data_IF_319604281668
#
_entry.id   IF_319604281668
#
_cell.length_a   1.000
_cell.length_b   1.000
_cell.length_c   1.000
_cell.angle_alpha   90.00
_cell.angle_beta   90.00
_cell.angle_gamma   90.00
#
_symmetry.space_group_name_H-M   'P 1'
#
loop_
_entity.id
_entity.type
_entity.pdbx_description
1 polymer ?
#
# COMPACT_ATOMS: atom_id res chain seq x y z
N UNK A 1 14.71 -1.02 -12.92
CA UNK A 1 13.43 -1.14 -12.09
C UNK A 1 13.12 0.05 -12.37
N UNK A 2 11.73 0.34 -12.52
CA UNK A 2 10.88 1.66 -12.34
C UNK A 2 10.35 1.39 -11.30
N UNK A 3 9.45 2.84 -10.88
CA UNK A 3 8.38 2.53 -10.02
C UNK A 3 7.58 4.35 -10.80
N UNK A 4 6.80 4.95 -9.90
CA UNK A 4 5.76 6.17 -10.11
C UNK A 4 6.86 7.11 -9.54
N UNK A 5 8.10 7.38 -9.10
CA UNK A 5 9.15 8.24 -8.73
C UNK A 5 10.24 8.23 -9.63
N UNK A 6 10.76 7.11 -10.24
CA UNK A 6 11.87 7.28 -10.93
C UNK A 6 12.28 5.46 -10.83
N UNK A 7 13.21 5.90 -11.69
CA UNK A 7 14.20 4.30 -12.13
C UNK A 7 15.64 4.43 -11.13
N UNK A 8 15.52 3.04 -10.91
CA UNK A 8 17.12 2.55 -10.34
C UNK A 8 17.52 1.34 -10.81
N UNK A 9 18.88 1.07 -10.95
CA UNK A 9 19.68 0.22 -11.64
C UNK A 9 20.40 -0.81 -10.52
N UNK A 10 19.95 -2.24 -10.50
CA UNK A 10 20.81 -3.44 -9.71
C UNK A 10 21.26 -4.31 -10.21
N UNK A 11 22.63 -4.52 -9.55
CA UNK A 11 23.31 -5.10 -10.20
C UNK A 11 23.63 -6.49 -8.76
N UNK A 12 23.23 -7.60 -9.29
CA UNK A 12 23.35 -8.86 -8.87
C UNK A 12 24.18 -9.71 -9.65
N UNK A 13 25.07 -10.45 -8.29
CA UNK A 13 26.75 -11.12 -8.86
C UNK A 13 26.58 -12.39 -8.34
N UNK A 14 26.80 -13.61 -8.83
CA UNK A 14 27.34 -15.02 -8.13
C UNK A 14 25.87 -15.52 -7.37
N UNK A 15 26.10 -15.74 -6.12
CA UNK A 15 25.50 -16.59 -5.44
C UNK A 15 23.60 -15.49 -5.25
N UNK A 16 23.91 -14.45 -4.73
CA UNK A 16 22.81 -13.27 -5.05
C UNK A 16 21.85 -13.61 -6.48
N UNK A 17 22.70 -13.35 -7.48
CA UNK A 17 21.69 -13.42 -9.21
C UNK A 17 21.24 -15.22 -8.96
N UNK A 18 22.15 -16.31 -8.73
CA UNK A 18 21.18 -17.84 -8.88
C UNK A 18 19.61 -17.43 -8.04
N UNK A 19 20.00 -16.95 -6.42
CA UNK A 19 19.14 -17.20 -5.91
C UNK A 19 18.02 -16.39 -6.34
N UNK A 20 17.91 -15.05 -6.76
CA UNK A 20 16.89 -13.66 -7.68
C UNK A 20 16.71 -13.84 -8.66
N UNK A 21 17.13 -14.56 -9.84
CA UNK A 21 17.32 -14.13 -10.89
C UNK A 21 15.82 -14.84 -11.93
N UNK A 22 14.84 -15.73 -10.66
CA UNK A 22 13.51 -16.40 -11.04
C UNK A 22 12.19 -14.82 -11.08
N UNK A 23 12.73 -13.80 -9.81
CA UNK A 23 12.03 -13.04 -9.94
C UNK A 23 12.09 -11.84 -10.94
N UNK A 24 12.88 -11.50 -12.08
CA UNK A 24 13.57 -10.28 -12.67
C UNK A 24 12.81 -10.71 -14.77
N UNK A 25 11.66 -11.23 -14.25
CA UNK A 25 10.80 -11.10 -15.47
C UNK A 25 10.02 -9.59 -15.95
N UNK A 26 10.12 -9.50 -17.45
CA UNK A 26 9.49 -8.17 -17.11
C UNK A 26 7.81 -8.41 -17.18
N UNK A 27 7.34 -7.21 -16.34
CA UNK A 27 5.77 -7.25 -16.03
C UNK A 27 5.66 -7.82 -14.56
N UNK A 28 6.46 -8.21 -14.09
CA UNK A 28 6.16 -8.59 -12.73
C UNK A 28 6.45 -7.27 -11.85
N UNK A 29 5.36 -7.38 -10.67
CA UNK A 29 5.87 -5.94 -9.74
C UNK A 29 6.18 -6.47 -8.37
N UNK A 30 7.61 -6.13 -8.25
CA UNK A 30 8.63 -6.66 -6.89
C UNK A 30 8.49 -6.13 -5.97
N UNK A 31 8.09 -6.42 -4.14
CA UNK A 31 8.98 -5.60 -3.32
C UNK A 31 9.68 -5.99 -3.00
N UNK A 32 10.77 -4.72 -2.64
CA UNK A 32 11.94 -4.93 -2.53
C UNK A 32 12.78 -4.42 -1.05
N UNK A 33 13.30 -4.90 -0.42
CA UNK A 33 13.86 -4.92 1.00
C UNK A 33 15.41 -4.14 0.55
N UNK A 34 16.12 -3.77 1.27
CA UNK A 34 17.31 -2.98 1.24
C UNK A 34 17.74 -2.32 2.17
N UNK A 35 19.21 -2.34 1.95
CA UNK A 35 19.66 -1.18 3.17
C UNK A 35 20.83 -0.41 2.53
N UNK A 36 20.58 0.67 2.31
CA UNK A 36 21.92 1.65 1.99
C UNK A 36 22.79 1.74 3.13
N UNK A 37 24.20 1.73 2.61
CA UNK A 37 25.36 0.87 2.84
C UNK A 37 26.62 1.73 2.16
N UNK A 38 27.64 2.22 3.18
CA UNK A 38 29.06 2.72 2.03
C UNK A 38 29.29 1.42 1.21
N UNK A 39 29.81 1.87 -0.06
CA UNK A 39 30.67 0.95 -0.34
C UNK A 39 32.18 0.39 -0.18
N UNK A 40 32.62 -0.61 0.12
CA UNK A 40 33.31 -1.23 0.78
C UNK A 40 35.19 -0.82 0.07
N UNK A 41 35.06 -0.08 -1.39
CA UNK A 41 36.40 0.19 -1.75
C UNK A 41 36.47 1.93 -2.37
N UNK A 42 35.35 2.19 -1.74
CA UNK A 42 35.03 4.21 -2.76
C UNK A 42 34.54 4.81 -1.29
N UNK A 43 35.56 5.26 0.16
CA UNK A 43 34.82 6.51 1.01
C UNK A 43 33.92 7.53 0.08
N UNK A 44 32.83 7.36 0.40
CA UNK A 44 31.97 8.62 0.06
C UNK A 44 30.61 7.91 -0.87
N UNK A 45 30.99 6.74 -1.90
CA UNK A 45 30.02 6.20 -2.25
C UNK A 45 28.85 5.26 -1.19
N UNK A 46 27.99 5.49 -1.45
CA UNK A 46 26.53 4.65 -1.29
C UNK A 46 26.01 3.82 -2.30
N UNK A 47 25.78 2.60 -1.36
CA UNK A 47 25.03 1.62 -2.24
C UNK A 47 23.90 1.05 -1.56
N UNK A 48 22.76 0.52 -2.82
CA UNK A 48 21.48 -0.23 -1.76
C UNK A 48 21.74 -1.83 -2.20
N UNK A 49 22.14 -2.28 -0.91
CA UNK A 49 22.07 -3.50 -0.76
C UNK A 49 20.98 -4.38 -0.18
N UNK A 50 20.33 -4.90 -1.49
CA UNK A 50 18.97 -5.45 -1.37
C UNK A 50 18.95 -7.13 -0.74
N UNK A 51 18.21 -7.06 -0.08
CA UNK A 51 18.41 -8.01 1.32
C UNK A 51 17.00 -9.16 1.02
N UNK A 52 16.22 -8.74 0.11
CA UNK A 52 14.63 -9.31 0.32
C UNK A 52 14.34 -8.97 -1.09
N UNK A 53 13.44 -10.17 -1.78
CA UNK A 53 12.80 -9.71 -3.01
C UNK A 53 11.73 -10.72 -3.03
N UNK A 54 10.34 -10.02 -3.22
CA UNK A 54 9.19 -11.22 -2.88
C UNK A 54 8.40 -10.39 -4.06
N UNK A 55 7.24 -11.16 -4.69
CA UNK A 55 6.08 -10.50 -5.51
C UNK A 55 5.36 -9.96 -4.62
N UNK A 56 4.95 -8.64 -5.34
CA UNK A 56 4.42 -7.69 -4.63
C UNK A 56 2.34 -7.94 -4.52
N UNK A 57 2.19 -8.84 -5.12
CA UNK A 57 0.86 -9.72 -4.93
C UNK A 57 0.76 -10.46 -3.64
N UNK A 58 1.64 -11.13 -3.57
CA UNK A 58 1.81 -12.08 -2.50
C UNK A 58 2.20 -10.95 -1.00
N UNK A 59 2.97 -10.62 -0.88
CA UNK A 59 3.03 -9.75 0.08
C UNK A 59 2.27 -8.11 0.73
N UNK A 60 1.19 -8.28 -0.35
CA UNK A 60 0.95 -6.80 -0.32
C UNK A 60 -0.24 -6.69 0.85
N UNK A 61 -1.01 -7.64 1.60
CA UNK A 61 -1.89 -8.03 2.36
C UNK A 61 -1.13 -8.29 3.68
N UNK A 62 0.48 -8.41 3.96
CA UNK A 62 1.37 -8.26 4.92
C UNK A 62 1.87 -6.66 5.00
N UNK A 63 2.04 -6.09 4.05
CA UNK A 63 2.99 -4.84 3.84
C UNK A 63 1.72 -3.28 4.26
N UNK A 64 0.59 -3.82 3.77
CA UNK A 64 -0.47 -2.79 3.76
C UNK A 64 -1.12 -3.11 5.12
N UNK A 65 -0.85 -1.67 6.51
CA UNK A 65 -1.20 -1.97 7.50
C UNK A 65 -2.56 -1.80 7.48
N UNK A 66 -3.39 -0.50 6.90
CA UNK A 66 -4.33 0.58 7.76
C UNK A 66 -4.71 1.12 6.01
N UNK A 67 -6.19 0.91 5.72
CA UNK A 67 -7.00 2.14 5.11
C UNK A 67 -7.48 2.90 5.78
N UNK A 68 -6.99 4.58 5.57
CA UNK A 68 -7.45 5.70 6.17
C UNK A 68 -8.48 5.85 5.16
N UNK A 69 -9.99 6.43 5.06
CA UNK A 69 -10.94 6.74 4.27
C UNK A 69 -11.35 8.43 4.78
N UNK A 70 -10.83 9.55 4.04
CA UNK A 70 -11.15 11.10 4.25
C UNK A 70 -12.41 10.99 3.78
N UNK A 71 -13.40 11.69 4.34
CA UNK A 71 -14.69 12.37 4.33
C UNK A 71 -15.38 13.39 4.79
N UNK A 72 -15.77 14.53 3.90
CA UNK A 72 -16.95 15.24 4.74
C UNK A 72 -17.98 14.10 5.70
N UNK A 73 -18.25 15.25 6.85
CA UNK A 73 -19.62 14.48 7.33
C UNK A 73 -21.05 14.65 6.45
N UNK A 74 -21.19 15.50 5.65
CA UNK A 74 -21.99 15.89 4.58
C UNK A 74 -22.45 14.12 3.72
N UNK A 75 -21.24 13.57 3.43
CA UNK A 75 -21.05 12.82 2.35
C UNK A 75 -21.43 11.68 3.16
N UNK A 76 -21.41 11.03 4.17
CA UNK A 76 -21.51 10.09 5.38
C UNK A 76 -22.93 10.23 5.09
N UNK A 77 -23.84 9.42 4.34
CA UNK A 77 -25.56 8.96 4.54
C UNK A 77 -25.74 7.96 4.57
N UNK A 78 -27.15 7.18 5.13
CA UNK A 78 -26.87 6.16 4.92
C UNK A 78 -26.86 5.02 3.79
N UNK A 79 -26.83 5.59 2.27
CA UNK A 79 -25.97 4.94 1.10
C UNK A 79 -25.19 4.66 1.02
N UNK A 80 -24.55 5.75 1.35
CA UNK A 80 -22.67 4.90 1.84
C UNK A 80 -22.57 4.45 2.72
N UNK A 81 -23.05 4.12 3.68
CA UNK A 81 -22.72 3.34 5.14
C UNK A 81 -23.43 2.16 4.34
N UNK A 82 -24.38 2.09 3.47
CA UNK A 82 -25.06 0.33 2.94
C UNK A 82 -24.40 0.22 2.10
N UNK A 83 -23.55 0.75 1.11
CA UNK A 83 -22.79 0.46 0.11
C UNK A 83 -21.90 -0.03 0.47
N UNK A 84 -21.38 0.91 1.50
CA UNK A 84 -19.67 0.53 2.22
C UNK A 84 -19.56 -0.71 2.70
N UNK A 85 -20.55 -0.58 3.94
CA UNK A 85 -20.57 -1.65 4.47
C UNK A 85 -20.55 -3.28 3.79
N UNK A 86 -21.20 -3.46 2.49
CA UNK A 86 -21.58 -4.23 2.14
C UNK A 86 -20.45 -4.54 1.30
N UNK A 87 -19.18 -3.53 0.65
CA UNK A 87 -18.02 -4.15 -0.14
C UNK A 87 -16.93 -4.27 1.00
N UNK A 88 -16.71 -3.56 2.51
CA UNK A 88 -16.16 -4.55 3.58
C UNK A 88 -16.85 -5.87 4.03
N UNK A 89 -18.06 -6.08 4.17
CA UNK A 89 -18.43 -7.59 4.15
C UNK A 89 -18.20 -8.50 3.25
N UNK A 90 -18.01 -8.03 2.16
CA UNK A 90 -17.40 -8.46 0.50
C UNK A 90 -16.07 -9.47 0.78
N UNK A 91 -14.88 -8.47 1.36
CA UNK A 91 -13.97 -8.23 1.07
C UNK A 91 -12.91 -8.33 2.52
N UNK A 92 -13.13 -9.24 3.46
CA UNK A 92 -12.76 -9.66 4.70
C UNK A 92 -11.11 -9.71 4.36
N UNK A 93 -10.22 -9.21 5.47
CA UNK A 93 -8.90 -9.86 5.27
C UNK A 93 -8.01 -8.99 6.51
N UNK A 94 -6.85 -8.57 6.73
CA UNK A 94 -6.33 -7.81 7.72
C UNK A 94 -6.17 -6.63 8.22
N UNK A 95 -6.06 -6.07 6.95
CA UNK A 95 -6.03 -4.75 6.83
C UNK A 95 -7.16 -3.56 7.87
N UNK A 96 -6.61 -2.92 8.67
CA UNK A 96 -7.28 -2.04 9.36
C UNK A 96 -7.84 -1.31 8.77
N UNK A 97 -9.14 -0.46 9.47
CA UNK A 97 -10.03 0.12 8.89
C UNK A 97 -10.17 1.22 9.70
N UNK A 98 -9.70 3.00 9.53
CA UNK A 98 -9.89 4.09 9.31
C UNK A 98 -10.99 5.14 8.66
N UNK A 99 -11.34 5.95 9.25
CA UNK A 99 -11.84 7.01 9.15
C UNK A 99 -11.83 8.15 9.41
N UNK A 100 -11.42 9.28 8.82
CA UNK A 100 -10.97 10.30 9.11
C UNK A 100 -12.35 11.56 8.51
N UNK A 101 -13.55 11.98 9.70
CA UNK A 101 -14.32 12.51 9.16
C UNK A 101 -13.90 14.16 9.41
N UNK A 102 -14.65 14.92 8.62
CA UNK A 102 -14.25 16.57 8.98
C UNK A 102 -15.58 17.19 8.86
N UNK A 103 -16.26 18.02 9.84
CA UNK A 103 -17.67 18.38 9.54
C UNK A 103 -17.24 19.81 8.89
N UNK A 104 -18.43 20.79 8.51
CA UNK A 104 -18.29 21.87 8.35
C UNK A 104 -17.79 22.78 9.29
N UNK A 105 -17.35 22.86 10.26
CA UNK A 105 -16.96 23.74 11.24
C UNK A 105 -15.30 23.78 11.15
N UNK A 106 -14.68 22.81 10.29
CA UNK A 106 -13.38 22.13 10.44
C UNK A 106 -13.12 21.40 11.57
N UNK A 107 -14.02 20.67 12.54
CA UNK A 107 -13.48 19.88 13.28
C UNK A 107 -13.38 18.37 12.70
N UNK A 108 -12.63 17.92 13.40
CA UNK A 108 -12.10 16.38 12.45
C UNK A 108 -12.46 15.15 13.92
N UNK A 109 -12.73 14.55 13.07
CA UNK A 109 -12.82 12.70 14.01
C UNK A 109 -12.17 12.08 13.26
N UNK A 110 -11.30 11.33 14.44
CA UNK A 110 -10.67 9.42 13.32
C UNK A 110 -11.70 8.42 13.62
N UNK A 111 -12.15 7.74 13.07
CA UNK A 111 -12.67 6.15 13.84
C UNK A 111 -12.18 5.58 13.41
N UNK A 112 -11.67 4.21 14.00
CA UNK A 112 -11.09 3.17 13.55
C UNK A 112 -12.10 1.69 13.96
N UNK A 113 -12.05 1.30 13.05
CA UNK A 113 -13.29 -0.04 12.90
C UNK A 113 -12.56 -0.60 13.71
N UNK A 114 -13.43 -1.53 14.88
CA UNK A 114 -12.52 -2.42 15.59
C UNK A 114 -12.88 -4.06 15.57
N UNK A 115 -14.54 -4.15 14.76
CA UNK A 115 -14.28 -5.53 14.36
C UNK A 115 -14.36 -5.78 13.15
N UNK A 116 -14.22 -5.16 11.99
CA UNK A 116 -14.14 -5.38 11.02
C UNK A 116 -12.61 -5.37 9.90
N UNK A 117 -12.14 -5.82 9.80
CA UNK A 117 -10.85 -5.53 9.04
C UNK A 117 -11.02 -6.14 7.71
N UNK A 118 -10.36 -5.41 6.66
CA UNK A 118 -10.75 -5.61 4.70
C UNK A 118 -9.47 -6.16 4.39
N UNK A 119 -9.32 -6.86 2.80
CA UNK A 119 -8.63 -7.48 2.06
C UNK A 119 -8.77 -6.26 0.68
N UNK A 120 -7.82 -5.20 0.85
CA UNK A 120 -7.62 -4.29 -0.09
C UNK A 120 -7.55 -4.64 -1.64
N UNK A 121 -8.78 -5.38 -2.01
CA UNK A 121 -9.21 -5.36 -3.55
C UNK A 121 -9.45 -4.76 -4.32
N UNK A 122 -9.45 -4.94 -5.86
CA UNK A 122 -9.79 -3.99 -7.03
C UNK A 122 -10.94 -3.02 -6.78
N UNK A 123 -12.17 -3.66 -6.22
CA UNK A 123 -13.48 -3.44 -6.06
C UNK A 123 -13.61 -2.16 -5.04
N UNK A 124 -13.09 -2.46 -3.73
CA UNK A 124 -13.01 -1.46 -2.74
C UNK A 124 -12.62 -0.42 -3.40
N UNK A 125 -10.91 -0.38 -3.87
CA UNK A 125 -10.20 1.04 -4.70
C UNK A 125 -11.04 1.51 -5.69
N UNK A 126 -11.54 0.64 -6.79
CA UNK A 126 -12.27 1.47 -7.77
C UNK A 126 -13.37 2.45 -7.24
N UNK A 127 -14.62 1.23 -6.01
CA UNK A 127 -15.34 2.34 -5.76
C UNK A 127 -15.07 3.90 -4.79
N UNK A 128 -13.99 3.58 -4.34
CA UNK A 128 -13.23 5.08 -3.35
C UNK A 128 -13.04 5.65 -4.56
N UNK A 129 -12.22 5.44 -6.01
CA UNK A 129 -12.09 6.41 -6.59
C UNK A 129 -13.37 6.94 -7.31
N UNK A 130 -14.26 5.99 -7.51
CA UNK A 130 -15.55 6.77 -8.10
C UNK A 130 -16.13 7.74 -7.35
N UNK A 131 -15.54 7.69 -5.80
CA UNK A 131 -16.35 8.81 -4.80
C UNK A 131 -15.60 10.03 -5.19
N UNK A 132 -16.11 10.93 -5.83
CA UNK A 132 -15.34 12.90 -5.41
C UNK A 132 -15.04 13.16 -4.92
N UNK A 133 -15.42 13.43 -3.87
CA UNK A 133 -15.49 13.85 -2.36
C UNK A 133 -14.59 12.82 -1.31
N UNK A 134 -14.20 12.00 -1.52
CA UNK A 134 -13.14 10.79 -0.49
C UNK A 134 -12.01 10.69 -1.10
N UNK A 135 -11.03 11.25 -0.21
CA UNK A 135 -9.61 10.43 -0.30
C UNK A 135 -9.44 9.41 0.36
N UNK A 136 -8.38 8.96 0.59
CA UNK A 136 -7.98 7.52 0.73
C UNK A 136 -6.43 7.11 0.87
N UNK A 137 -5.79 6.94 2.01
CA UNK A 137 -5.01 6.82 1.95
C UNK A 137 -4.06 5.41 2.46
N UNK A 138 -2.98 4.82 1.87
CA UNK A 138 -2.70 3.08 2.78
C UNK A 138 -1.50 3.35 3.39
N UNK A 139 -1.27 2.89 4.03
CA UNK A 139 -0.19 3.02 4.87
C UNK A 139 0.10 1.45 5.49
#
# INVERSE_FOLDING_TARGET
MEDYSGSAEFAFFGNDWLEKKNFFNIGMFLYMKGKCQPKQWRQNEYEVKINTIELLPDVKEEVIEQLTVSAPLSEINDEFIEEFSSLVKANPGNVTLNFYVKDEEGQTLTLTSRDCRISLQKDIVAYLKSQSMLSYKIN
#
